data_IF_660664527997
#
_entry.id   IF_660664527997
#
_cell.length_a   1.000
_cell.length_b   1.000
_cell.length_c   1.000
_cell.angle_alpha   90.00
_cell.angle_beta   90.00
_cell.angle_gamma   90.00
#
_symmetry.space_group_name_H-M   'P 1'
#
loop_
_entity.id
_entity.type
_entity.pdbx_description
1 polymer ?
#
# COMPACT_ATOMS: atom_id res chain seq x y z
N UNK A 1 -2.85 9.10 -1.05
CA UNK A 1 -2.87 7.62 -1.72
C UNK A 1 -4.19 7.23 -3.05
N UNK A 2 -4.33 7.16 -3.52
CA UNK A 2 -5.36 6.45 -4.82
C UNK A 2 -6.31 5.77 -4.20
N UNK A 3 -6.17 4.67 -3.08
CA UNK A 3 -6.94 4.30 -2.37
C UNK A 3 -8.01 4.91 -1.94
N UNK A 4 -8.06 6.02 -1.60
CA UNK A 4 -9.01 7.37 -1.16
C UNK A 4 -10.09 6.98 -2.31
N UNK A 5 -10.14 6.90 -3.30
CA UNK A 5 -11.20 6.70 -4.33
C UNK A 5 -11.47 5.46 -4.57
N UNK A 6 -11.22 4.51 -3.53
CA UNK A 6 -11.74 3.15 -3.73
C UNK A 6 -12.34 2.83 -2.06
N UNK A 7 -13.59 2.15 -1.91
CA UNK A 7 -14.42 2.14 -0.77
C UNK A 7 -14.35 0.58 -0.46
N UNK A 8 -13.28 0.24 -0.66
CA UNK A 8 -12.71 -1.16 -0.14
C UNK A 8 -12.03 -2.13 0.80
N UNK A 9 -11.51 -0.75 1.23
CA UNK A 9 -10.39 -0.68 2.78
C UNK A 9 -9.97 0.60 2.82
N UNK A 10 -9.25 0.39 4.24
CA UNK A 10 -8.73 1.47 4.61
C UNK A 10 -8.57 2.11 5.53
N UNK A 11 -8.20 3.21 6.25
CA UNK A 11 -8.64 4.83 6.45
C UNK A 11 -9.59 5.65 5.73
N UNK A 12 -10.13 6.36 5.66
CA UNK A 12 -10.58 7.65 5.08
C UNK A 12 -10.29 8.42 4.70
N UNK A 13 -8.90 8.60 5.48
CA UNK A 13 -8.03 9.82 5.64
C UNK A 13 -6.06 9.36 4.86
N UNK A 14 -5.78 11.01 4.20
CA UNK A 14 -4.57 10.65 3.66
C UNK A 14 -3.21 10.04 4.06
N UNK A 15 -3.79 10.95 5.84
CA UNK A 15 -2.62 10.59 6.80
C UNK A 15 -2.59 9.57 7.21
N UNK A 16 -3.31 8.77 7.30
CA UNK A 16 -3.19 7.41 7.95
C UNK A 16 -3.37 6.43 7.10
N UNK A 17 -3.15 7.29 5.18
CA UNK A 17 -2.85 5.85 3.87
C UNK A 17 -1.05 5.86 4.00
N UNK A 18 -0.51 4.62 3.26
CA UNK A 18 0.93 5.00 3.29
C UNK A 18 0.85 4.89 1.09
N UNK A 19 1.71 5.57 0.67
CA UNK A 19 2.73 5.67 -0.50
C UNK A 19 4.05 4.99 -0.70
N UNK A 20 4.04 4.62 -1.84
CA UNK A 20 5.50 4.30 -2.31
C UNK A 20 6.35 4.94 -1.82
N UNK A 21 6.35 6.48 -2.12
CA UNK A 21 7.40 7.85 -1.80
C UNK A 21 7.55 7.57 -0.50
N UNK A 22 6.47 7.48 0.35
CA UNK A 22 6.79 7.63 1.96
C UNK A 22 7.40 6.49 2.53
N UNK A 23 6.96 5.00 1.85
CA UNK A 23 7.52 4.18 2.21
C UNK A 23 8.73 3.77 1.69
N UNK A 24 9.42 4.09 0.97
CA UNK A 24 10.50 4.56 0.53
C UNK A 24 11.71 5.08 1.38
N UNK A 25 11.37 6.23 1.73
CA UNK A 25 11.74 6.99 2.59
C UNK A 25 12.05 6.32 4.25
N UNK A 26 10.70 5.58 4.59
CA UNK A 26 10.69 5.12 5.91
C UNK A 26 11.72 4.17 6.29
N UNK A 27 12.07 2.94 4.92
CA UNK A 27 11.98 1.85 4.99
C UNK A 27 13.55 1.87 4.14
N UNK A 28 14.44 3.13 3.73
CA UNK A 28 15.90 3.44 3.52
C UNK A 28 16.75 2.85 4.33
N UNK A 29 16.95 2.19 5.85
CA UNK A 29 17.90 1.17 5.89
C UNK A 29 17.97 -0.53 4.99
N UNK A 30 16.39 -0.55 4.23
CA UNK A 30 16.72 -2.15 3.79
C UNK A 30 16.80 -1.69 1.93
N UNK A 31 16.99 -2.99 2.08
CA UNK A 31 17.37 -3.17 0.60
C UNK A 31 15.84 -3.79 0.08
N UNK A 32 15.11 -3.08 -0.76
CA UNK A 32 13.69 -3.26 -1.43
C UNK A 32 13.93 -3.95 -2.59
N UNK A 33 13.39 -5.09 -2.32
CA UNK A 33 13.31 -6.29 -3.77
C UNK A 33 12.18 -5.98 -4.30
N UNK A 34 11.20 -5.28 -4.03
CA UNK A 34 10.01 -4.73 -4.92
C UNK A 34 9.10 -3.88 -3.77
N UNK A 35 8.60 -3.19 -4.63
CA UNK A 35 8.13 -2.01 -4.25
C UNK A 35 7.54 -1.45 -5.06
N UNK A 36 6.31 -1.36 -5.57
CA UNK A 36 5.16 -0.79 -6.56
C UNK A 36 3.94 -0.37 -6.35
N UNK A 37 3.13 0.46 -6.55
CA UNK A 37 1.51 0.72 -6.02
C UNK A 37 1.59 0.34 -7.53
N UNK A 38 0.24 -0.91 -7.67
CA UNK A 38 -0.49 -1.22 -8.11
C UNK A 38 -2.00 -0.80 -7.69
N UNK A 39 -2.95 -1.09 -9.14
CA UNK A 39 -4.49 -1.50 -8.64
C UNK A 39 -5.06 -3.13 -9.08
N UNK A 40 -5.11 -3.62 -8.12
CA UNK A 40 -5.73 -4.97 -8.17
C UNK A 40 -7.24 -5.27 -7.20
N UNK A 41 -7.51 -6.30 -7.68
CA UNK A 41 -8.92 -6.97 -6.59
C UNK A 41 -8.07 -7.83 -5.53
N UNK A 42 -8.51 -7.62 -4.31
CA UNK A 42 -8.48 -7.66 -3.36
C UNK A 42 -9.45 -8.77 -2.39
N UNK A 43 -8.95 -9.81 -1.51
CA UNK A 43 -9.86 -10.39 -0.65
C UNK A 43 -8.95 -10.50 0.73
N UNK A 44 -9.08 -9.95 1.27
CA UNK A 44 -8.66 -10.06 3.14
C UNK A 44 -9.56 -9.85 3.68
N UNK A 45 -11.11 -9.97 3.74
CA UNK A 45 -11.83 -10.09 4.54
C UNK A 45 -13.00 -9.15 4.19
N UNK A 46 -13.93 -8.96 5.47
CA UNK A 46 -15.39 -8.21 4.40
C UNK A 46 -15.34 -6.91 3.98
N UNK A 47 -14.22 -6.11 5.20
CA UNK A 47 -13.68 -4.67 5.17
C UNK A 47 -12.78 -4.18 3.79
N UNK A 48 -12.19 -5.43 3.58
CA UNK A 48 -10.70 -5.49 2.12
C UNK A 48 -11.28 -6.58 1.53
N UNK A 49 -12.12 -5.68 0.30
CA UNK A 49 -12.61 -6.59 -0.53
C UNK A 49 -12.89 -5.68 -1.64
N UNK A 50 -12.29 -6.09 -2.56
CA UNK A 50 -12.49 -5.57 -4.19
C UNK A 50 -11.55 -5.14 -5.07
N UNK A 51 -11.37 -4.16 -5.83
CA UNK A 51 -10.69 -3.57 -6.38
C UNK A 51 -10.05 -2.43 -5.56
N UNK A 52 -9.03 -2.46 -5.13
CA UNK A 52 -7.95 -1.58 -4.39
C UNK A 52 -7.04 -0.99 -5.19
N UNK A 53 -6.45 0.36 -4.79
CA UNK A 53 -5.03 0.72 -4.83
C UNK A 53 -4.21 0.36 -3.83
N UNK A 54 -3.12 -0.28 -3.97
CA UNK A 54 -2.44 -1.17 -2.91
C UNK A 54 -1.01 -0.57 -2.99
N UNK A 55 -0.02 -0.70 -1.89
CA UNK A 55 1.29 -0.84 -2.04
C UNK A 55 2.17 -1.54 -1.71
N UNK A 56 2.71 -2.50 -2.48
CA UNK A 56 3.20 -3.95 -1.84
C UNK A 56 5.03 -3.40 -1.78
N UNK A 57 5.65 -3.97 -0.51
CA UNK A 57 6.98 -3.88 -0.82
C UNK A 57 7.32 -5.17 -0.24
N UNK A 58 8.78 -5.48 -0.90
CA UNK A 58 9.22 -6.89 -0.47
C UNK A 58 10.58 -5.93 0.18
N UNK A 59 10.85 -6.82 1.19
CA UNK A 59 12.50 -5.72 1.28
C UNK A 59 13.66 -6.75 2.09
N UNK A 60 14.14 -6.91 2.28
CA UNK A 60 15.96 -7.10 3.60
C UNK A 60 16.16 -6.62 3.82
N UNK A 61 16.87 -7.31 5.26
CA UNK A 61 17.78 -6.43 5.55
C UNK A 61 19.33 -6.64 4.71
N UNK A 62 19.80 -5.62 5.00
CA UNK A 62 21.56 -6.10 3.60
C UNK A 62 22.39 -6.89 4.47
#
# INVERSE_FOLDING_TARGET
>A
PRQLEFRTGGPPTIELMMDLKTLRQELKGLNLEHAREVERDIREGSYHNGRSAVVQILARKP
#
